data_IF_898265916416
#
_entry.id   IF_898265916416
#
_cell.length_a   1.000
_cell.length_b   1.000
_cell.length_c   1.000
_cell.angle_alpha   90.00
_cell.angle_beta   90.00
_cell.angle_gamma   90.00
#
_symmetry.space_group_name_H-M   'P 1'
#
loop_
_entity.id
_entity.type
_entity.pdbx_description
1 polymer ?
#
# COMPACT_ATOMS: atom_id res chain seq x y z
N UNK A 1 18.14 -32.08 32.61
CA UNK A 1 17.34 -31.42 32.51
C UNK A 1 17.21 -30.17 33.36
N UNK A 2 17.84 -29.31 32.87
CA UNK A 2 18.09 -27.93 33.84
C UNK A 2 16.96 -27.12 34.30
N UNK A 3 16.45 -27.39 35.15
CA UNK A 3 15.50 -26.56 36.02
C UNK A 3 15.49 -24.89 35.23
N UNK A 4 14.40 -24.58 34.67
CA UNK A 4 14.21 -23.90 33.41
C UNK A 4 13.44 -22.60 34.38
N UNK A 5 12.91 -22.88 35.44
CA UNK A 5 12.17 -21.62 36.52
C UNK A 5 13.17 -21.19 37.54
N UNK A 6 13.92 -19.64 37.62
CA UNK A 6 14.25 -19.02 37.92
C UNK A 6 13.59 -18.71 39.53
N UNK A 7 12.46 -19.08 39.72
CA UNK A 7 11.68 -18.48 40.77
C UNK A 7 11.52 -19.51 42.00
N UNK A 8 11.63 -19.01 43.23
CA UNK A 8 11.32 -20.71 44.54
C UNK A 8 10.07 -20.88 44.32
N UNK A 9 10.31 -21.98 44.01
CA UNK A 9 8.66 -23.13 43.79
C UNK A 9 7.78 -23.49 45.16
N UNK A 10 8.51 -23.17 46.24
CA UNK A 10 7.83 -22.86 47.40
C UNK A 10 6.54 -21.99 47.66
N UNK A 11 7.07 -20.64 46.81
CA UNK A 11 6.16 -19.66 46.90
C UNK A 11 4.92 -20.10 45.95
N UNK A 12 5.19 -21.02 44.61
CA UNK A 12 4.28 -21.03 43.60
C UNK A 12 2.96 -22.32 44.22
N UNK A 13 3.57 -23.31 44.98
CA UNK A 13 3.33 -24.22 45.87
C UNK A 13 1.98 -23.39 47.03
N UNK A 14 2.38 -22.72 47.74
CA UNK A 14 1.75 -21.97 48.89
C UNK A 14 0.41 -20.46 48.20
N UNK A 15 0.12 -20.33 47.23
CA UNK A 15 -0.43 -19.53 46.95
C UNK A 15 -1.70 -20.26 46.74
N UNK A 16 -2.48 -21.24 47.18
CA UNK A 16 -3.96 -21.73 46.76
C UNK A 16 -5.08 -20.66 46.98
N UNK A 17 -4.99 -19.93 45.61
CA UNK A 17 -6.05 -18.90 44.99
C UNK A 17 -7.38 -19.22 45.14
N UNK A 18 -7.94 -18.71 45.89
CA UNK A 18 -9.50 -19.19 46.22
C UNK A 18 -10.26 -19.24 44.91
N UNK A 19 -11.56 -20.07 44.63
CA UNK A 19 -12.06 -19.27 43.24
C UNK A 19 -13.00 -17.94 43.17
N UNK A 20 -13.08 -17.43 44.53
CA UNK A 20 -13.40 -16.19 44.63
C UNK A 20 -12.67 -15.51 44.35
N UNK A 21 -11.01 -15.49 44.56
CA UNK A 21 -9.88 -14.53 44.23
C UNK A 21 -9.52 -14.96 42.76
N UNK A 22 -9.83 -16.00 42.32
CA UNK A 22 -9.02 -16.13 41.04
C UNK A 22 -10.23 -15.49 40.19
N UNK A 23 -12.11 -15.19 40.21
CA UNK A 23 -12.97 -14.78 39.82
C UNK A 23 -12.60 -12.89 39.73
N UNK A 24 -12.14 -12.69 41.20
CA UNK A 24 -12.14 -11.47 40.82
C UNK A 24 -10.69 -10.45 40.21
N UNK A 25 -9.65 -11.69 40.67
CA UNK A 25 -8.61 -10.94 39.68
C UNK A 25 -9.05 -10.96 38.07
N UNK A 26 -9.71 -11.95 37.61
CA UNK A 26 -9.75 -12.63 35.85
C UNK A 26 -11.00 -11.17 36.11
N UNK A 27 -11.96 -10.45 36.66
CA UNK A 27 -12.76 -9.68 36.59
C UNK A 27 -12.25 -8.21 36.61
N UNK A 28 -11.28 -8.18 37.13
CA UNK A 28 -10.68 -6.93 37.41
C UNK A 28 -9.84 -6.52 36.51
N UNK A 29 -9.26 -7.36 35.76
CA UNK A 29 -7.94 -7.67 34.69
C UNK A 29 -8.77 -7.63 32.95
N UNK A 30 -9.84 -7.93 32.99
CA UNK A 30 -10.85 -7.83 32.03
C UNK A 30 -11.73 -6.46 32.35
N UNK A 31 -11.85 -5.74 33.11
CA UNK A 31 -12.26 -4.63 33.27
C UNK A 31 -11.52 -2.92 32.87
N UNK A 32 -10.24 -3.31 33.32
CA UNK A 32 -9.21 -2.66 33.32
C UNK A 32 -8.60 -2.60 31.87
N UNK A 33 -8.60 -3.97 31.00
CA UNK A 33 -8.54 -3.90 29.58
C UNK A 33 -9.49 -3.62 28.42
N UNK A 34 -10.68 -3.45 28.92
CA UNK A 34 -11.64 -2.93 28.49
C UNK A 34 -11.60 -1.25 28.38
N UNK A 35 -11.30 -0.51 29.72
CA UNK A 35 -11.22 0.23 29.50
C UNK A 35 -10.08 0.58 29.47
N UNK A 36 -8.85 0.70 29.07
CA UNK A 36 -7.60 0.62 28.26
C UNK A 36 -7.76 0.59 26.73
N UNK A 37 -8.49 -0.35 26.61
CA UNK A 37 -9.30 -0.24 25.29
C UNK A 37 -9.88 1.06 24.55
N UNK A 38 -10.68 1.77 25.69
CA UNK A 38 -11.55 2.63 25.16
C UNK A 38 -10.65 4.15 24.97
N UNK A 39 -9.51 4.12 24.85
CA UNK A 39 -8.73 5.24 24.31
C UNK A 39 -8.86 5.21 23.15
N UNK A 40 -9.74 5.54 22.27
CA UNK A 40 -10.28 6.25 21.33
C UNK A 40 -8.75 6.60 20.61
N UNK A 41 -8.17 6.89 19.48
CA UNK A 41 -7.34 7.45 18.57
C UNK A 41 -7.44 9.07 19.03
N UNK A 42 -6.57 9.68 19.69
CA UNK A 42 -6.65 11.21 19.86
C UNK A 42 -6.06 11.47 18.56
N UNK A 43 -7.06 11.51 17.54
CA UNK A 43 -6.39 12.45 16.11
C UNK A 43 -7.28 13.42 16.55
N UNK A 44 -6.74 14.51 16.93
CA UNK A 44 -7.03 16.07 16.39
C UNK A 44 -7.74 16.23 15.04
N UNK A 45 -9.01 16.14 14.64
CA UNK A 45 -9.63 16.65 13.46
C UNK A 45 -8.93 18.27 13.58
N UNK A 46 -7.98 18.79 13.03
CA UNK A 46 -7.96 20.35 12.61
C UNK A 46 -8.96 21.04 11.50
N UNK A 47 -10.32 21.52 11.74
CA UNK A 47 -11.08 22.10 11.03
C UNK A 47 -10.70 22.62 9.93
N UNK A 48 -11.23 23.53 8.81
CA UNK A 48 -11.03 23.90 7.75
C UNK A 48 -11.00 25.46 7.99
N UNK A 49 -9.42 25.77 7.81
CA UNK A 49 -9.66 27.87 8.00
C UNK A 49 -10.73 28.28 6.91
N UNK A 50 -10.86 27.38 5.07
CA UNK A 50 -11.41 27.44 4.63
C UNK A 50 -12.16 26.30 3.99
N UNK A 51 -13.04 26.28 4.06
CA UNK A 51 -13.77 24.21 4.09
C UNK A 51 -13.83 24.95 2.30
N UNK A 52 -13.77 24.01 1.32
CA UNK A 52 -13.92 23.66 0.14
C UNK A 52 -15.82 23.63 -0.04
N UNK A 53 -16.08 24.02 -0.76
CA UNK A 53 -17.85 23.98 -1.46
C UNK A 53 -18.60 22.53 -1.60
N UNK A 54 -17.40 21.77 -2.02
CA UNK A 54 -17.74 20.32 -2.15
C UNK A 54 -17.39 19.11 -1.35
N UNK A 55 -17.08 19.78 -0.16
CA UNK A 55 -16.61 18.77 1.00
C UNK A 55 -17.67 19.04 1.95
N UNK A 56 -18.38 18.44 2.41
CA UNK A 56 -18.92 18.56 3.54
C UNK A 56 -18.28 17.35 4.67
N UNK A 57 -17.72 18.28 5.96
CA UNK A 57 -17.38 16.66 6.68
C UNK A 57 -18.36 15.82 7.30
N UNK A 58 -17.78 14.54 6.86
CA UNK A 58 -18.04 13.02 7.71
C UNK A 58 -19.23 12.63 6.13
N UNK A 59 -19.33 13.27 5.42
CA UNK A 59 -19.36 12.78 3.93
C UNK A 59 -19.09 12.45 3.13
N UNK A 60 -18.97 11.44 2.42
CA UNK A 60 -17.79 10.90 1.81
C UNK A 60 -18.42 11.52 -0.14
N UNK A 61 -17.39 11.40 -0.64
CA UNK A 61 -17.23 12.21 -2.02
C UNK A 61 -16.43 11.09 -2.90
N UNK A 62 -16.82 10.67 -4.08
CA UNK A 62 -16.26 9.30 -4.94
C UNK A 62 -16.04 9.96 -6.38
N UNK A 63 -15.01 9.49 -6.61
CA UNK A 63 -13.94 9.53 -7.73
C UNK A 63 -13.97 8.79 -8.75
N UNK A 64 -14.31 8.60 -9.90
CA UNK A 64 -14.27 7.75 -10.84
C UNK A 64 -12.80 7.95 -10.84
N UNK A 65 -12.30 6.74 -11.29
CA UNK A 65 -10.81 6.85 -11.87
C UNK A 65 -10.58 5.22 -12.48
N UNK A 66 -8.96 4.74 -13.33
CA UNK A 66 -8.58 3.40 -13.37
C UNK A 66 -7.30 3.58 -12.44
N UNK A 67 -7.72 2.05 -12.42
CA UNK A 67 -6.02 1.35 -11.59
C UNK A 67 -5.67 0.33 -12.47
N UNK A 68 -4.36 0.62 -12.76
CA UNK A 68 -3.46 -0.10 -13.62
C UNK A 68 -1.70 -0.03 -12.77
N UNK A 69 -2.21 -1.34 -12.02
CA UNK A 69 -0.79 -2.04 -11.76
C UNK A 69 -0.41 -3.42 -12.06
N UNK A 70 0.62 -3.82 -12.83
CA UNK A 70 0.79 -4.92 -13.63
C UNK A 70 -0.45 -5.08 -14.10
N UNK A 71 -0.64 -6.68 -13.54
CA UNK A 71 -2.12 -7.35 -14.36
C UNK A 71 -2.96 -6.52 -13.99
N UNK A 72 -3.19 -6.04 -13.22
CA UNK A 72 -4.35 -5.20 -12.28
C UNK A 72 -5.02 -4.09 -12.97
N UNK A 73 -5.78 -4.22 -13.84
CA UNK A 73 -6.71 -3.37 -14.60
C UNK A 73 -8.26 -3.31 -14.52
N UNK A 74 -8.16 -1.81 -13.69
CA UNK A 74 -9.68 -1.73 -13.22
C UNK A 74 -10.45 -0.30 -13.42
N UNK A 75 -11.48 -0.26 -13.82
CA UNK A 75 -12.53 1.61 -13.47
C UNK A 75 -12.84 1.25 -12.34
N UNK A 76 -12.72 2.34 -11.39
CA UNK A 76 -12.67 2.11 -9.93
C UNK A 76 -13.95 3.60 -9.09
N UNK A 77 -14.53 3.63 -8.69
CA UNK A 77 -14.53 4.65 -7.34
C UNK A 77 -13.96 4.66 -6.61
N UNK A 78 -13.30 5.45 -6.21
CA UNK A 78 -12.13 6.13 -5.02
C UNK A 78 -13.12 6.79 -3.96
N UNK A 79 -13.37 6.01 -2.86
CA UNK A 79 -13.78 6.52 -1.48
C UNK A 79 -12.87 7.43 -1.03
N UNK A 80 -13.77 9.03 -1.06
CA UNK A 80 -12.70 9.70 -0.47
C UNK A 80 -13.92 10.32 1.05
N UNK A 81 -12.62 10.96 1.67
CA UNK A 81 -12.97 11.85 3.02
C UNK A 81 -12.31 12.59 3.16
N UNK A 82 -12.68 14.08 3.15
CA UNK A 82 -11.79 15.16 3.04
C UNK A 82 -10.74 15.03 2.99
N UNK A 83 -10.65 14.65 1.29
CA UNK A 83 -9.20 14.70 -0.05
C UNK A 83 -9.16 13.29 0.65
N UNK A 84 -9.38 12.49 1.74
CA UNK A 84 -8.38 11.53 1.63
C UNK A 84 -9.42 9.97 1.16
N UNK A 85 -8.54 9.77 0.79
CA UNK A 85 -8.75 7.92 -0.17
C UNK A 85 -9.08 7.54 0.71
N UNK A 86 -10.12 6.53 0.97
CA UNK A 86 -10.24 5.48 2.42
C UNK A 86 -10.89 4.10 1.80
N UNK A 87 -11.33 4.12 0.56
CA UNK A 87 -11.58 2.30 -0.24
C UNK A 87 -11.72 2.82 -1.40
N UNK A 88 -11.50 1.99 -2.25
CA UNK A 88 -11.98 1.57 -3.72
C UNK A 88 -13.16 0.55 -3.73
N UNK A 89 -13.87 1.01 -4.49
CA UNK A 89 -15.26 0.65 -4.70
C UNK A 89 -14.83 0.28 -6.32
N UNK A 90 -15.95 -1.20 -7.00
CA UNK A 90 -16.39 -0.99 -8.10
C UNK A 90 -17.15 0.40 -9.14
N UNK A 91 -16.35 0.89 -10.24
CA UNK A 91 -17.43 1.39 -11.05
C UNK A 91 -18.56 0.46 -11.68
N UNK A 92 -19.33 0.59 -11.20
CA UNK A 92 -20.96 -0.90 -12.32
C UNK A 92 -21.03 0.29 -13.33
N UNK A 93 -20.93 1.62 -13.18
CA UNK A 93 -20.99 2.58 -14.84
C UNK A 93 -19.76 2.35 -15.55
N UNK A 94 -19.00 1.91 -15.67
CA UNK A 94 -17.60 1.43 -16.52
C UNK A 94 -18.21 0.85 -17.33
N UNK A 95 -17.66 0.50 -18.97
CA UNK A 95 -18.07 -0.34 -20.24
C UNK A 95 -18.05 -1.57 -19.93
N UNK A 96 -17.07 -2.26 -19.00
CA UNK A 96 -16.78 -3.69 -18.67
C UNK A 96 -17.18 -4.00 -16.93
N UNK A 97 -18.07 -3.18 -16.98
CA UNK A 97 -18.78 -3.53 -14.99
C UNK A 97 -17.97 -3.27 -13.87
N UNK A 98 -16.79 -2.95 -14.39
CA UNK A 98 -15.78 -2.68 -13.03
C UNK A 98 -14.81 -4.03 -12.32
N UNK A 99 -14.37 -4.92 -12.45
CA UNK A 99 -14.09 -5.97 -12.26
C UNK A 99 -13.05 -5.69 -10.63
N UNK A 100 -13.21 -5.93 -10.15
CA UNK A 100 -12.01 -4.88 -8.52
C UNK A 100 -11.67 -6.41 -7.84
N UNK A 101 -10.31 -6.83 -7.56
CA UNK A 101 -10.13 -7.75 -6.75
C UNK A 101 -9.58 -7.25 -5.60
N UNK A 102 -8.70 -8.18 -4.83
CA UNK A 102 -8.41 -7.80 -3.45
C UNK A 102 -7.27 -7.18 -3.44
N UNK A 103 -6.22 -6.97 -4.09
CA UNK A 103 -5.10 -6.14 -4.79
C UNK A 103 -5.54 -4.92 -5.10
N UNK A 104 -6.55 -4.73 -5.58
CA UNK A 104 -6.90 -3.36 -6.42
C UNK A 104 -7.79 -2.55 -4.88
N UNK A 105 -8.52 -3.30 -4.20
CA UNK A 105 -8.79 -3.09 -3.06
C UNK A 105 -7.65 -2.69 -2.11
N UNK A 106 -6.77 -3.25 -1.90
CA UNK A 106 -5.57 -3.13 -0.76
C UNK A 106 -5.34 -1.87 -1.28
N UNK A 107 -4.92 -1.40 -2.72
CA UNK A 107 -3.96 -0.46 -3.30
C UNK A 107 -4.09 0.93 -2.47
N UNK A 108 -5.38 1.30 -1.76
CA UNK A 108 -5.35 2.03 -1.19
C UNK A 108 -4.61 2.60 0.08
N UNK A 109 -4.04 1.34 0.85
CA UNK A 109 -2.92 1.45 1.61
C UNK A 109 -1.43 1.69 1.18
N UNK A 110 -1.30 1.67 -0.03
CA UNK A 110 -0.06 1.84 -0.18
C UNK A 110 0.03 3.67 -0.53
N UNK A 111 -0.51 4.35 -0.33
CA UNK A 111 -0.94 6.04 -0.33
C UNK A 111 -0.63 6.73 1.10
N UNK A 112 -0.39 5.54 2.34
CA UNK A 112 -0.46 5.66 3.33
C UNK A 112 0.62 4.94 4.18
N UNK A 113 1.52 4.26 3.35
CA UNK A 113 2.58 3.78 3.63
C UNK A 113 3.88 4.72 3.86
N UNK A 114 4.39 4.75 5.11
CA UNK A 114 5.61 5.53 5.48
C UNK A 114 6.89 5.16 4.47
N UNK A 115 6.75 3.87 4.23
CA UNK A 115 8.49 3.66 3.38
C UNK A 115 7.98 4.11 1.60
N UNK A 116 7.05 4.56 1.40
CA UNK A 116 7.11 4.58 0.48
C UNK A 116 7.97 5.68 -0.86
N UNK A 117 8.16 6.04 -1.23
CA UNK A 117 9.16 7.02 -2.22
C UNK A 117 8.20 8.20 -2.52
N UNK A 118 8.57 9.19 -1.52
CA UNK A 118 7.61 10.62 -1.98
C UNK A 118 8.56 11.42 -2.76
N UNK A 119 9.62 11.16 -3.50
CA UNK A 119 10.08 11.70 -4.27
C UNK A 119 10.97 11.15 -5.12
N UNK A 120 11.68 11.67 -6.31
CA UNK A 120 13.22 11.18 -7.11
C UNK A 120 14.19 11.14 -6.12
N UNK A 121 14.75 9.89 -6.50
CA UNK A 121 16.47 9.39 -5.77
C UNK A 121 17.50 9.37 -6.67
N UNK A 122 18.51 10.32 -6.24
CA UNK A 122 19.84 9.68 -6.82
C UNK A 122 20.80 9.06 -5.93
N UNK A 123 21.27 7.84 -5.75
CA UNK A 123 22.61 7.53 -5.09
C UNK A 123 22.12 7.22 -3.57
N UNK A 124 20.44 7.36 -3.53
CA UNK A 124 20.20 7.06 -1.91
C UNK A 124 20.02 8.83 -1.37
N UNK A 125 19.86 9.45 -2.22
CA UNK A 125 19.67 10.74 -1.97
C UNK A 125 18.40 11.47 -2.40
N UNK A 126 17.17 12.39 -1.67
CA UNK A 126 16.43 12.78 -2.13
C UNK A 126 16.96 13.85 -3.62
N UNK A 127 16.14 13.83 -4.40
CA UNK A 127 16.85 15.16 -5.31
C UNK A 127 15.01 15.91 -5.99
N UNK A 128 15.56 17.20 -6.90
CA UNK A 128 14.66 17.54 -7.49
C UNK A 128 14.45 16.63 -8.94
N UNK A 129 13.19 16.79 -9.60
CA UNK A 129 12.95 16.22 -10.92
C UNK A 129 13.76 16.47 -12.03
N UNK A 130 14.39 17.71 -12.15
CA UNK A 130 14.94 18.31 -13.08
C UNK A 130 16.55 17.19 -12.51
N UNK A 131 17.12 17.83 -11.70
CA UNK A 131 18.57 17.09 -11.33
C UNK A 131 18.19 15.48 -11.56
N UNK A 132 17.32 14.61 -10.99
CA UNK A 132 17.16 13.20 -11.93
C UNK A 132 16.90 13.30 -12.84
N UNK A 133 15.89 13.67 -13.99
CA UNK A 133 15.72 13.51 -15.45
C UNK A 133 17.68 13.97 -15.99
N UNK A 134 18.24 15.26 -15.43
CA UNK A 134 19.60 15.45 -15.88
C UNK A 134 20.65 14.35 -16.12
N UNK A 135 20.33 13.56 -14.54
CA UNK A 135 20.87 12.34 -14.04
C UNK A 135 20.92 11.05 -15.59
N UNK A 136 19.34 10.55 -15.41
CA UNK A 136 19.16 10.39 -16.45
C UNK A 136 19.50 10.15 -17.85
N UNK A 137 19.14 11.82 -17.95
CA UNK A 137 19.78 11.59 -20.01
C UNK A 137 21.01 11.94 -19.88
N UNK A 138 22.22 12.03 -18.70
CA UNK A 138 23.80 11.58 -19.25
C UNK A 138 24.09 10.25 -18.82
N UNK A 139 22.90 9.51 -17.69
CA UNK A 139 23.54 7.49 -17.73
C UNK A 139 23.15 6.87 -19.06
N UNK A 140 21.91 7.99 -19.76
CA UNK A 140 21.45 7.23 -21.40
C UNK A 140 22.67 7.10 -22.07
N UNK A 141 23.05 8.55 -22.18
CA UNK A 141 24.17 8.88 -22.61
C UNK A 141 25.80 8.17 -23.06
N UNK A 142 25.86 7.67 -21.45
CA UNK A 142 27.13 6.66 -21.04
C UNK A 142 26.89 5.13 -21.94
N UNK A 143 25.63 5.02 -21.78
CA UNK A 143 25.27 3.55 -22.00
C UNK A 143 24.81 3.61 -23.67
N UNK A 144 25.33 4.87 -24.42
CA UNK A 144 24.95 4.65 -25.64
C UNK A 144 26.15 3.73 -26.45
N UNK A 145 25.65 2.56 -26.86
CA UNK A 145 26.33 1.67 -27.87
C UNK A 145 26.77 0.66 -26.87
N UNK A 146 25.97 0.45 -26.10
CA UNK A 146 25.94 -0.73 -24.80
C UNK A 146 24.32 -1.47 -24.72
N UNK A 147 24.23 -2.91 -24.45
CA UNK A 147 23.13 -3.49 -24.47
C UNK A 147 23.01 -3.15 -23.11
N UNK A 148 21.60 -2.71 -23.22
CA UNK A 148 20.80 -1.69 -22.23
C UNK A 148 19.44 -3.25 -21.67
N UNK A 149 19.00 -3.68 -20.94
CA UNK A 149 17.81 -4.12 -20.37
C UNK A 149 16.79 -3.25 -19.81
N UNK A 150 15.80 -3.36 -20.37
CA UNK A 150 14.58 -2.45 -19.49
C UNK A 150 13.37 -4.07 -19.20
N UNK A 151 14.11 -4.09 -17.70
CA UNK A 151 13.06 -5.56 -17.16
C UNK A 151 11.46 -4.70 -16.30
N UNK A 152 10.81 -5.37 -16.32
CA UNK A 152 9.87 -4.66 -16.66
C UNK A 152 8.65 -6.50 -16.04
N UNK A 153 7.63 -6.20 -14.98
CA UNK A 153 7.02 -6.98 -15.20
C UNK A 153 5.85 -7.02 -16.25
N UNK A 154 4.41 -7.65 -16.18
CA UNK A 154 3.27 -7.73 -17.51
C UNK A 154 2.65 -6.81 -17.38
N UNK A 155 2.31 -5.69 -18.30
CA UNK A 155 1.35 -4.44 -17.73
C UNK A 155 0.25 -4.75 -18.54
N UNK A 156 -0.68 -4.85 -17.77
CA UNK A 156 -2.50 -4.86 -18.83
C UNK A 156 -3.05 -3.46 -18.84
N UNK A 157 -1.92 -2.84 -19.10
CA UNK A 157 -2.14 -0.81 -19.41
C UNK A 157 -2.13 -0.49 -20.54
N UNK A 158 -2.64 -0.60 -21.79
CA UNK A 158 -2.44 -0.44 -23.33
C UNK A 158 -1.35 0.83 -23.56
N UNK A 159 -1.83 1.87 -22.24
CA UNK A 159 -0.92 3.53 -22.52
C UNK A 159 0.23 3.13 -22.30
N UNK A 160 0.47 1.86 -20.85
CA UNK A 160 2.27 1.99 -20.57
C UNK A 160 2.57 1.20 -21.68
N UNK A 161 2.23 0.01 -22.37
CA UNK A 161 2.52 -0.55 -23.60
C UNK A 161 3.19 -0.10 -24.57
N UNK A 162 2.22 0.88 -24.92
CA UNK A 162 2.57 1.56 -26.07
C UNK A 162 3.37 2.88 -25.66
N UNK A 163 3.90 3.34 -24.40
CA UNK A 163 5.13 3.98 -23.86
C UNK A 163 6.50 3.58 -23.86
N UNK A 164 6.51 1.88 -23.63
CA UNK A 164 7.42 1.10 -23.95
C UNK A 164 8.08 1.09 -25.34
N UNK A 165 6.55 0.85 -25.68
CA UNK A 165 7.14 1.00 -26.90
C UNK A 165 7.64 1.86 -27.84
N UNK A 166 7.39 3.07 -27.72
CA UNK A 166 7.88 4.81 -28.02
C UNK A 166 9.72 4.27 -27.61
N UNK A 167 9.66 4.00 -26.45
CA UNK A 167 10.73 4.45 -25.99
C UNK A 167 11.51 3.33 -26.13
N UNK A 168 11.51 2.06 -26.98
CA UNK A 168 12.18 1.11 -27.16
C UNK A 168 13.11 1.49 -28.68
N UNK A 169 12.12 2.04 -29.79
CA UNK A 169 11.89 2.39 -30.92
C UNK A 169 13.16 3.71 -30.72
N UNK A 170 12.86 4.48 -29.82
CA UNK A 170 13.88 5.27 -29.74
C UNK A 170 15.38 5.27 -29.34
N UNK A 171 15.51 4.52 -28.53
CA UNK A 171 16.68 4.08 -27.87
C UNK A 171 16.93 2.49 -28.47
N UNK A 172 17.40 2.24 -29.57
CA UNK A 172 17.75 1.44 -30.65
C UNK A 172 18.87 0.13 -29.53
N UNK A 173 19.37 0.70 -28.96
CA UNK A 173 20.04 -0.36 -27.69
C UNK A 173 19.63 -1.36 -26.52
N UNK A 174 17.89 -0.57 -26.44
CA UNK A 174 17.63 -1.35 -25.89
C UNK A 174 16.44 -2.37 -25.65
N UNK A 175 16.89 -3.70 -24.73
CA UNK A 175 15.65 -4.68 -25.17
C UNK A 175 14.96 -4.86 -24.03
N UNK A 176 13.65 -4.98 -23.97
CA UNK A 176 12.28 -4.97 -23.20
C UNK A 176 12.48 -6.24 -22.74
N UNK A 177 12.39 -6.77 -21.51
CA UNK A 177 12.27 -8.05 -20.84
C UNK A 177 10.79 -8.25 -20.29
N UNK A 178 10.42 -8.95 -20.30
CA UNK A 178 9.35 -8.94 -19.37
C UNK A 178 9.51 -10.23 -18.01
N UNK A 179 9.63 -10.01 -16.83
CA UNK A 179 9.89 -11.31 -15.58
C UNK A 179 8.55 -10.97 -14.68
N UNK A 180 7.83 -11.45 -14.65
CA UNK A 180 6.56 -11.59 -13.22
C UNK A 180 7.15 -13.06 -12.37
N UNK A 181 7.09 -11.95 -10.88
CA UNK A 181 7.20 -13.00 -10.00
C UNK A 181 6.03 -13.71 -9.50
N UNK A 182 4.81 -13.16 -9.82
CA UNK A 182 3.80 -14.14 -9.34
C UNK A 182 3.51 -14.70 -10.86
N UNK A 183 3.49 -15.35 -11.32
CA UNK A 183 2.66 -15.78 -12.94
C UNK A 183 1.20 -15.98 -13.00
N UNK A 184 0.77 -15.27 -13.86
CA UNK A 184 -0.67 -15.54 -14.17
C UNK A 184 -1.35 -16.39 -15.56
N UNK A 185 -0.38 -16.82 -16.10
CA UNK A 185 0.02 -17.96 -17.15
C UNK A 185 -1.26 -19.13 -16.66
N UNK A 186 -0.91 -19.68 -15.41
CA UNK A 186 -1.83 -20.63 -15.14
C UNK A 186 -3.69 -20.31 -15.71
N UNK A 187 -4.24 -19.14 -15.96
CA UNK A 187 -5.66 -18.68 -16.66
C UNK A 187 -5.08 -18.56 -18.10
N UNK A 188 -4.30 -18.48 -18.49
CA UNK A 188 -3.61 -19.24 -20.10
C UNK A 188 -3.90 -20.47 -20.53
N UNK A 189 -3.74 -21.36 -19.52
CA UNK A 189 -3.03 -22.80 -19.47
C UNK A 189 -4.65 -24.01 -19.64
N UNK A 190 -5.31 -23.10 -18.38
CA UNK A 190 -6.55 -23.98 -18.30
C UNK A 190 -8.12 -24.05 -19.58
#
# INVERSE_FOLDING_TARGET
PTDEFLGDKDTLESTSTTRRDFLKYVGFSTAAASLAACEGPVKKSIPYVVQPTEIIPGVANYYATTIANGFDFASVLVKTREGRPIKIERNDLAVNGGSVNARVHASVLSLYDKNRLTGPMVGGAEVSWLEFDTAVAQKMNEMAGKDVVLLTQTFASPSTTKLISEYTAKYSNIRHVVYDAVSCSGALDA
#
